data_IF_756545118503
#
_entry.id   IF_756545118503
#
_cell.length_a   1.000
_cell.length_b   1.000
_cell.length_c   1.000
_cell.angle_alpha   90.00
_cell.angle_beta   90.00
_cell.angle_gamma   90.00
#
_symmetry.space_group_name_H-M   'P 1'
#
loop_
_entity.id
_entity.type
_entity.pdbx_description
1 polymer ?
#
# COMPACT_ATOMS: atom_id res chain seq x y z
N UNK A 1 9.43 9.75 -3.80
CA UNK A 1 10.54 9.28 -3.42
C UNK A 1 10.07 8.51 -1.54
N UNK A 2 10.62 8.07 -0.79
CA UNK A 2 10.74 7.69 0.09
C UNK A 2 11.79 6.43 0.69
N UNK A 3 12.28 6.86 1.96
CA UNK A 3 13.24 6.10 2.60
C UNK A 3 12.82 4.72 3.12
N UNK A 4 13.06 3.81 2.69
CA UNK A 4 12.94 2.15 3.13
C UNK A 4 13.66 1.78 4.48
N UNK A 5 13.31 1.14 5.28
CA UNK A 5 14.25 0.60 6.29
C UNK A 5 14.43 -0.74 6.11
N UNK A 6 14.92 -1.58 5.79
CA UNK A 6 15.53 -3.10 5.64
C UNK A 6 16.19 -3.77 7.18
N UNK A 7 16.48 -2.92 7.93
CA UNK A 7 17.49 -3.52 9.21
C UNK A 7 18.33 -4.44 8.85
N UNK A 8 19.14 -4.36 7.82
CA UNK A 8 20.12 -5.50 7.34
C UNK A 8 20.66 -5.13 6.23
N UNK A 9 22.30 -5.02 5.91
CA UNK A 9 22.76 -4.74 4.21
C UNK A 9 22.39 -6.38 3.39
N UNK A 10 22.31 -5.89 2.29
CA UNK A 10 21.85 -6.81 1.23
C UNK A 10 21.47 -6.60 -0.16
N UNK A 11 21.00 -7.76 -0.75
CA UNK A 11 20.79 -7.66 -2.35
C UNK A 11 19.18 -6.42 -2.20
N UNK A 12 18.77 -5.61 -2.82
CA UNK A 12 18.04 -4.66 -3.50
C UNK A 12 17.42 -5.30 -5.15
N UNK A 13 16.72 -5.93 -5.55
CA UNK A 13 16.01 -6.52 -6.90
C UNK A 13 15.01 -5.27 -7.03
N UNK A 14 14.84 -4.61 -8.06
CA UNK A 14 13.88 -3.79 -8.83
C UNK A 14 13.12 -4.75 -10.07
N UNK A 15 12.05 -5.08 -10.44
CA UNK A 15 11.24 -5.38 -11.29
C UNK A 15 10.22 -4.50 -12.16
N UNK A 16 10.34 -4.70 -13.43
CA UNK A 16 9.05 -4.25 -13.65
C UNK A 16 7.78 -5.34 -13.56
N UNK A 17 6.91 -4.30 -14.22
CA UNK A 17 5.51 -5.60 -14.18
C UNK A 17 5.49 -6.84 -14.57
N UNK A 18 6.03 -7.19 -15.59
CA UNK A 18 6.05 -8.64 -16.32
C UNK A 18 7.40 -9.58 -15.21
N UNK A 19 7.39 -9.01 -14.32
CA UNK A 19 8.90 -9.88 -13.93
C UNK A 19 10.40 -9.67 -13.99
N UNK A 20 10.39 -9.07 -14.99
CA UNK A 20 12.19 -8.88 -15.20
C UNK A 20 12.53 -7.87 -14.32
N UNK A 21 13.92 -8.79 -14.08
CA UNK A 21 15.10 -7.49 -13.23
C UNK A 21 15.38 -6.28 -14.40
N UNK A 22 15.16 -5.06 -13.46
CA UNK A 22 15.41 -3.75 -14.14
C UNK A 22 16.70 -3.56 -13.30
N UNK A 23 17.03 -3.54 -12.02
CA UNK A 23 18.12 -2.89 -11.27
C UNK A 23 18.26 -3.75 -10.51
N UNK A 24 19.42 -4.37 -10.15
CA UNK A 24 20.18 -4.93 -8.87
C UNK A 24 21.49 -4.16 -7.81
N UNK A 25 21.11 -3.73 -6.68
CA UNK A 25 22.35 -3.30 -6.12
C UNK A 25 22.38 -3.69 -4.39
N UNK A 26 23.70 -3.40 -4.17
CA UNK A 26 24.21 -3.66 -2.89
C UNK A 26 23.52 -2.34 -1.78
N UNK A 27 22.59 -3.08 -1.15
CA UNK A 27 22.38 -1.39 0.03
C UNK A 27 22.48 -2.00 1.16
N UNK A 28 22.97 -1.08 2.44
CA UNK A 28 22.71 -0.90 3.37
C UNK A 28 21.26 -0.89 4.82
N UNK A 29 20.95 -0.56 5.83
CA UNK A 29 20.23 -1.12 6.46
C UNK A 29 19.33 0.22 6.15
N UNK A 30 18.97 1.19 5.24
CA UNK A 30 17.65 1.84 4.51
C UNK A 30 18.42 2.08 3.02
N UNK A 31 17.38 2.40 2.36
CA UNK A 31 17.80 3.17 0.76
C UNK A 31 16.31 4.33 0.52
N UNK A 32 16.46 5.32 -0.22
CA UNK A 32 15.72 6.20 -0.60
C UNK A 32 15.14 5.36 -1.75
N UNK A 33 13.95 4.73 -2.53
CA UNK A 33 13.40 4.18 -3.15
C UNK A 33 12.53 5.56 -4.02
N UNK A 34 11.82 5.29 -4.97
CA UNK A 34 11.09 5.69 -5.79
C UNK A 34 9.45 5.03 -5.62
N UNK A 35 8.39 5.58 -5.50
CA UNK A 35 7.02 5.30 -5.55
C UNK A 35 7.06 4.56 -6.80
N UNK A 36 6.35 3.05 -5.83
CA UNK A 36 5.87 2.02 -6.78
C UNK A 36 4.93 2.76 -7.99
N UNK A 37 5.02 2.32 -9.41
CA UNK A 37 4.13 2.65 -10.25
C UNK A 37 3.36 1.67 -10.87
N UNK A 38 4.14 0.91 -11.95
CA UNK A 38 3.94 -0.66 -12.25
C UNK A 38 4.83 -1.56 -11.57
N UNK A 39 6.22 -1.35 -11.08
CA UNK A 39 7.12 -2.25 -11.03
C UNK A 39 7.15 -1.92 -9.39
N UNK A 40 7.88 -3.49 -8.90
CA UNK A 40 7.86 -3.85 -7.44
C UNK A 40 9.31 -4.34 -6.84
N UNK A 41 9.91 -4.32 -5.71
CA UNK A 41 11.05 -4.26 -5.23
C UNK A 41 10.98 -5.85 -4.56
N UNK A 42 12.01 -6.50 -4.51
CA UNK A 42 12.88 -7.56 -3.88
C UNK A 42 13.61 -7.52 -3.03
N UNK A 43 13.32 -7.83 -1.41
CA UNK A 43 14.70 -7.60 -0.78
C UNK A 43 14.59 -8.96 0.45
N UNK A 44 15.67 -9.83 0.52
CA UNK A 44 15.89 -11.36 1.21
C UNK A 44 14.61 -11.95 0.99
N UNK A 45 14.18 -12.34 -0.06
CA UNK A 45 12.79 -13.40 -0.43
C UNK A 45 11.85 -12.49 -0.90
N UNK A 46 11.34 -10.90 -0.13
CA UNK A 46 10.27 -10.33 0.45
C UNK A 46 10.25 -9.51 -1.11
N UNK A 47 9.13 -9.50 -1.55
CA UNK A 47 8.57 -8.48 -2.57
C UNK A 47 7.61 -7.69 -1.65
N UNK A 48 7.87 -6.39 -2.43
CA UNK A 48 7.37 -5.16 -1.47
C UNK A 48 6.94 -3.77 -2.60
N UNK A 49 6.28 -3.22 -2.51
CA UNK A 49 6.28 -1.93 -3.21
C UNK A 49 6.84 -0.46 -2.47
N UNK A 50 6.55 0.64 -2.93
CA UNK A 50 6.51 2.21 -2.01
C UNK A 50 5.87 3.28 -2.39
N UNK A 51 4.48 3.45 -0.90
CA UNK A 51 3.84 4.10 -1.35
C UNK A 51 3.87 5.72 -0.32
N UNK A 52 3.70 6.55 -1.09
CA UNK A 52 3.57 7.99 0.18
C UNK A 52 3.30 7.33 1.46
N UNK A 53 3.34 8.50 2.51
CA UNK A 53 3.36 8.42 3.61
C UNK A 53 4.13 9.17 4.50
N UNK A 54 3.92 9.24 5.89
CA UNK A 54 5.15 9.85 6.75
C UNK A 54 5.76 8.87 7.61
N UNK A 55 6.98 9.14 7.47
CA UNK A 55 8.27 8.36 8.14
C UNK A 55 8.65 7.29 7.30
N UNK A 56 9.61 6.82 7.82
CA UNK A 56 10.01 5.59 6.72
C UNK A 56 9.53 4.59 6.85
N UNK A 57 9.14 3.49 5.52
CA UNK A 57 8.48 2.56 5.39
C UNK A 57 9.33 1.48 5.70
N UNK A 58 9.07 0.66 6.48
CA UNK A 58 9.84 -1.04 6.60
C UNK A 58 9.34 -1.64 5.32
N UNK A 59 9.98 -2.33 4.72
CA UNK A 59 10.02 -3.00 3.44
C UNK A 59 8.62 -3.92 3.72
N UNK A 60 8.47 -4.90 4.72
CA UNK A 60 7.74 -5.43 5.18
C UNK A 60 5.88 -4.87 5.69
N UNK A 61 6.07 -3.88 5.62
CA UNK A 61 4.90 -3.57 6.28
C UNK A 61 4.21 -3.18 4.93
N UNK A 62 4.16 -2.85 3.40
CA UNK A 62 3.85 -2.82 2.18
C UNK A 62 4.16 -4.12 0.82
N UNK A 63 3.62 -5.12 1.48
CA UNK A 63 4.03 -6.21 0.24
C UNK A 63 3.42 -6.73 -0.45
N UNK A 64 2.43 -5.57 -1.18
CA UNK A 64 2.66 -5.22 -2.35
C UNK A 64 1.77 -3.83 -3.04
N UNK A 65 1.34 -3.54 -4.03
CA UNK A 65 1.28 -2.33 -4.34
C UNK A 65 0.04 -2.02 -4.90
N UNK A 66 -0.49 -1.83 -3.62
CA UNK A 66 -1.92 -1.29 -3.64
C UNK A 66 -2.46 -0.05 -4.58
N UNK A 67 -3.86 -0.57 -4.87
CA UNK A 67 -4.46 0.69 -5.76
C UNK A 67 -6.10 0.61 -5.56
N UNK A 68 -6.57 1.51 -5.30
CA UNK A 68 -7.98 1.93 -4.86
C UNK A 68 -8.51 2.42 -5.80
N UNK A 69 -8.50 2.49 -6.56
CA UNK A 69 -8.84 3.39 -8.23
C UNK A 69 -10.17 2.18 -8.41
N UNK A 70 -10.60 1.36 -8.38
CA UNK A 70 -11.73 0.23 -8.95
C UNK A 70 -12.60 -0.28 -7.34
N UNK A 71 -12.17 0.68 -5.87
CA UNK A 71 -12.95 -0.14 -5.16
C UNK A 71 -14.03 1.02 -4.95
N UNK A 72 -15.11 0.73 -4.86
CA UNK A 72 -16.76 1.37 -4.76
C UNK A 72 -17.06 1.48 -3.78
N UNK A 73 -17.25 3.05 -3.65
CA UNK A 73 -17.47 3.46 -2.16
C UNK A 73 -18.53 2.56 -1.41
N UNK A 74 -19.55 2.51 -2.52
CA UNK A 74 -20.89 1.83 -1.72
C UNK A 74 -20.51 0.62 -1.07
N UNK A 75 -19.46 -0.09 -1.97
CA UNK A 75 -19.17 -1.52 -0.53
C UNK A 75 -18.33 -0.78 0.74
N UNK A 76 -17.81 0.40 0.98
CA UNK A 76 -16.40 0.63 1.97
C UNK A 76 -17.92 0.85 2.96
N UNK A 77 -19.08 1.73 1.95
CA UNK A 77 -20.05 2.30 3.32
C UNK A 77 -20.98 1.38 3.62
N UNK A 78 -21.10 0.07 3.15
CA UNK A 78 -22.76 -0.67 3.28
C UNK A 78 -21.53 -1.61 4.64
N UNK A 79 -20.18 -1.75 4.46
CA UNK A 79 -19.48 -2.54 5.29
C UNK A 79 -19.61 -1.82 6.63
N UNK A 80 -19.03 -0.57 6.36
CA UNK A 80 -18.94 -0.07 8.18
C UNK A 80 -20.16 0.45 8.08
N UNK A 81 -21.16 0.60 7.99
CA UNK A 81 -22.45 0.91 8.44
C UNK A 81 -23.67 -0.59 8.71
N UNK A 82 -23.63 -1.17 7.85
CA UNK A 82 -24.53 -2.37 7.89
C UNK A 82 -23.75 -3.62 7.73
N UNK A 83 -22.03 -3.69 8.35
CA UNK A 83 -21.55 -4.80 8.15
C UNK A 83 -21.90 -5.91 6.88
N UNK A 84 -22.18 -5.29 5.81
CA UNK A 84 -22.38 -6.26 4.99
C UNK A 84 -21.20 -6.06 3.62
N UNK A 85 -20.81 -7.46 3.69
CA UNK A 85 -19.72 -7.44 2.39
C UNK A 85 -19.78 -7.96 0.88
N UNK A 86 -18.75 -7.31 0.21
CA UNK A 86 -19.16 -7.34 -1.14
C UNK A 86 -19.33 -8.77 -1.34
N UNK A 87 -20.22 -8.69 -2.65
CA UNK A 87 -20.55 -9.65 -3.32
C UNK A 87 -19.17 -10.33 -4.02
N UNK A 88 -18.61 -9.29 -4.37
CA UNK A 88 -17.57 -9.49 -5.58
C UNK A 88 -15.99 -9.88 -5.30
N UNK A 89 -15.79 -10.96 -5.45
CA UNK A 89 -14.13 -11.16 -4.85
C UNK A 89 -13.68 -10.00 -5.10
N UNK A 90 -13.21 -9.20 -5.95
CA UNK A 90 -12.02 -8.55 -5.84
C UNK A 90 -12.72 -7.40 -5.42
N UNK A 91 -13.85 -6.72 -5.07
CA UNK A 91 -14.13 -5.84 -4.41
C UNK A 91 -13.98 -6.21 -2.91
N UNK A 92 -14.11 -7.52 -2.59
CA UNK A 92 -13.93 -7.91 -0.98
C UNK A 92 -12.25 -8.11 -0.75
N UNK A 93 -11.33 -8.35 -1.80
CA UNK A 93 -9.84 -8.45 -1.52
C UNK A 93 -9.67 -6.37 -1.49
N UNK A 94 -10.01 -5.61 -2.29
CA UNK A 94 -9.72 -4.43 -2.14
C UNK A 94 -10.15 -3.84 -1.04
N UNK A 95 -11.32 -4.07 -0.23
CA UNK A 95 -11.96 -3.48 0.56
C UNK A 95 -10.78 -4.14 2.06
N UNK A 96 -10.77 -5.14 2.09
CA UNK A 96 -9.47 -5.92 3.00
C UNK A 96 -8.52 -4.87 3.20
N UNK A 97 -8.09 -5.03 1.96
CA UNK A 97 -6.74 -4.02 1.84
C UNK A 97 -6.57 -2.73 2.09
N UNK A 98 -8.12 -2.26 2.01
CA UNK A 98 -8.15 -0.44 2.60
C UNK A 98 -8.59 -0.21 3.76
N UNK A 99 -9.01 -1.48 4.32
CA UNK A 99 -8.81 -1.72 5.47
C UNK A 99 -7.49 -1.86 6.50
N UNK A 100 -6.54 -2.50 5.78
CA UNK A 100 -5.65 -3.09 6.57
C UNK A 100 -4.74 -1.98 6.41
N UNK A 101 -5.03 -0.72 5.54
CA UNK A 101 -4.26 0.53 5.33
C UNK A 101 -4.83 1.38 6.71
N UNK A 102 -5.92 1.51 7.14
CA UNK A 102 -6.50 1.71 8.13
C UNK A 102 -5.75 1.52 9.19
N UNK A 103 -6.08 0.34 9.88
CA UNK A 103 -4.90 -1.02 10.41
C UNK A 103 -3.62 -0.42 10.75
N UNK A 104 -2.97 -0.03 9.84
CA UNK A 104 -1.63 0.04 9.76
C UNK A 104 -1.54 1.80 10.48
N UNK A 105 -2.40 2.18 9.96
CA UNK A 105 -1.76 3.76 9.85
C UNK A 105 -2.29 4.03 11.41
N UNK A 106 -3.33 3.92 12.25
CA UNK A 106 -4.10 3.89 13.65
C UNK A 106 -2.84 2.94 14.18
N UNK A 107 -1.95 2.19 13.71
CA UNK A 107 -0.91 1.55 15.23
C UNK A 107 0.37 2.37 14.88
N UNK A 108 0.29 3.08 14.16
CA UNK A 108 1.56 4.01 13.89
C UNK A 108 1.01 5.34 14.04
N UNK A 109 -0.42 5.86 14.61
CA UNK A 109 -0.66 7.12 14.98
C UNK A 109 -0.41 8.29 13.44
N UNK A 110 -0.12 7.94 12.54
CA UNK A 110 -0.14 8.84 11.36
C UNK A 110 -0.47 7.92 9.90
N UNK A 111 -0.87 8.76 8.87
CA UNK A 111 -0.54 8.18 7.51
C UNK A 111 0.62 7.78 6.99
N UNK A 112 0.71 6.64 7.62
CA UNK A 112 2.10 5.81 7.18
C UNK A 112 2.02 5.30 5.99
N UNK A 113 1.06 4.68 5.65
CA UNK A 113 0.38 3.91 4.21
C UNK A 113 0.07 5.33 3.71
N UNK A 114 0.12 5.37 2.54
CA UNK A 114 -0.90 6.17 1.23
C UNK A 114 -0.68 5.93 0.28
N UNK A 115 -0.66 4.75 -0.26
CA UNK A 115 -1.85 3.97 -1.38
C UNK A 115 -1.89 4.68 -2.30
N UNK A 116 -2.06 4.99 -3.38
CA UNK A 116 -2.85 5.35 -4.72
C UNK A 116 -4.66 5.46 -4.27
N UNK A 117 -5.46 5.83 -4.68
CA UNK A 117 -6.23 6.57 -4.62
C UNK A 117 -6.66 6.44 -3.06
N UNK A 118 -6.19 5.94 -2.34
CA UNK A 118 -6.71 5.71 -0.80
C UNK A 118 -7.43 6.89 -0.04
N UNK A 119 -6.72 8.05 -0.29
CA UNK A 119 -7.29 9.64 0.57
C UNK A 119 -8.30 10.48 -0.71
N UNK A 120 -8.57 9.56 -1.77
CA UNK A 120 -9.71 9.91 -2.36
C UNK A 120 -10.89 9.10 -1.81
N UNK A 121 -10.62 8.20 -1.65
CA UNK A 121 -11.97 7.32 -0.79
C UNK A 121 -12.13 7.70 0.20
N UNK A 122 -11.32 7.91 1.20
CA UNK A 122 -11.47 8.71 2.31
C UNK A 122 -12.58 9.60 2.36
N UNK A 123 -12.00 10.90 1.36
CA UNK A 123 -12.36 11.85 1.17
C UNK A 123 -14.17 11.67 0.93
N UNK A 124 -14.19 11.13 -0.55
CA UNK A 124 -15.46 10.32 -1.24
C UNK A 124 -16.25 9.52 -0.48
N UNK A 125 -16.19 8.94 1.13
CA UNK A 125 -16.80 8.57 2.03
C UNK A 125 -17.29 10.18 2.95
N UNK A 126 -16.70 10.40 3.47
CA UNK A 126 -16.88 11.70 4.32
C UNK A 126 -17.33 12.39 3.80
N UNK A 127 -17.94 12.57 2.51
CA UNK A 127 -18.42 13.65 1.57
C UNK A 127 -19.89 12.91 1.83
N UNK A 128 -20.16 11.33 1.76
CA UNK A 128 -21.29 11.67 1.75
C UNK A 128 -21.91 11.00 2.95
N UNK A 129 -21.20 10.39 4.16
CA UNK A 129 -21.90 9.79 5.12
C UNK A 129 -22.18 11.73 5.97
N UNK A 130 -21.54 12.78 5.92
CA UNK A 130 -21.08 14.12 6.65
C UNK A 130 -22.60 14.58 5.78
N UNK A 131 -23.36 15.04 4.99
CA UNK A 131 -24.22 15.39 4.10
C UNK A 131 -25.71 15.07 4.22
#
# INVERSE_FOLDING_TARGET
MRVVEFGASGILEAFDYRGVLIHKQEIQANAKLPFTQKNFFKFNGVSFGVCDGVGNLDYRDYPKNLNFNALLIDNIENYLLNLKEPKNEQQKALLVDFLGVYDKNIKKGFYYLKPKFFLEKEKELLERILK
#
